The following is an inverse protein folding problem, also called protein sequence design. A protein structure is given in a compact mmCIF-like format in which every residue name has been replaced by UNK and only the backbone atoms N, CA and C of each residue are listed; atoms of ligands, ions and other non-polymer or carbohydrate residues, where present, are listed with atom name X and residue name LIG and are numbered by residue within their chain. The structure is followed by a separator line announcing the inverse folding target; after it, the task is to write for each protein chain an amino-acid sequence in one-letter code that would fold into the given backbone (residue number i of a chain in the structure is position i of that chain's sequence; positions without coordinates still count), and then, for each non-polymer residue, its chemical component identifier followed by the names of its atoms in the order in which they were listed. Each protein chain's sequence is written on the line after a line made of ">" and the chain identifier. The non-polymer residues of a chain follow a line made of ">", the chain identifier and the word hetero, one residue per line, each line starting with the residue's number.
data_IF_943709832983
#
_entry.id   IF_943709832983
#
_cell.length_a   1.000
_cell.length_b   1.000
_cell.length_c   1.000
_cell.angle_alpha   90.00
_cell.angle_beta   90.00
_cell.angle_gamma   90.00
#
_symmetry.space_group_name_H-M   'P 1'
#
loop_
_entity.id
_entity.type
_entity.pdbx_description
1 polymer ?
#
# COMPACT_ATOMS: atom_id res chain seq x y z
N UNK A 1 24.83 37.43 -2.40
CA UNK A 1 24.80 36.72 -1.28
C UNK A 1 23.51 35.58 -0.97
N UNK A 2 23.76 34.04 -1.40
CA UNK A 2 22.89 33.26 -0.97
C UNK A 2 22.71 32.66 0.44
N UNK A 3 21.16 32.47 0.67
CA UNK A 3 20.60 32.24 2.27
C UNK A 3 20.86 30.53 2.30
N UNK A 4 21.10 30.02 3.43
CA UNK A 4 21.12 28.83 3.47
C UNK A 4 19.67 28.16 3.70
N UNK A 5 19.48 27.10 3.07
CA UNK A 5 18.64 25.98 2.94
C UNK A 5 18.62 25.43 4.36
N UNK A 6 17.49 25.33 4.87
CA UNK A 6 16.82 24.61 6.18
C UNK A 6 16.69 23.17 5.69
N UNK A 7 17.07 22.10 4.93
CA UNK A 7 16.90 20.77 5.03
C UNK A 7 17.38 20.16 6.46
N UNK A 8 16.21 19.40 7.52
CA UNK A 8 16.44 19.39 8.61
C UNK A 8 16.59 17.76 8.58
N UNK A 9 17.80 17.34 9.04
CA UNK A 9 18.54 16.23 8.96
C UNK A 9 17.41 15.13 9.79
N UNK A 10 16.37 14.64 9.53
CA UNK A 10 15.48 13.89 10.96
C UNK A 10 16.62 12.48 10.73
N UNK A 11 17.15 12.19 9.91
CA UNK A 11 17.14 10.65 9.45
C UNK A 11 18.53 10.38 10.63
N UNK A 12 19.50 11.50 11.36
CA UNK A 12 20.23 11.16 12.11
C UNK A 12 20.05 11.02 13.99
N UNK A 13 18.82 12.01 14.23
CA UNK A 13 18.23 11.79 15.36
C UNK A 13 17.88 10.40 16.11
N UNK A 14 17.54 8.90 14.90
CA UNK A 14 17.53 8.00 15.34
C UNK A 14 19.10 7.20 16.34
N UNK A 15 20.26 7.83 15.77
CA UNK A 15 20.90 7.18 16.32
C UNK A 15 21.50 7.39 17.17
N UNK A 16 21.36 9.05 17.77
CA UNK A 16 21.90 9.30 19.26
C UNK A 16 21.44 9.05 20.61
N UNK A 17 20.48 8.36 20.47
CA UNK A 17 19.53 7.63 21.54
C UNK A 17 19.17 5.91 21.50
N UNK A 18 19.74 5.33 21.86
CA UNK A 18 19.71 3.88 20.95
C UNK A 18 18.83 3.38 22.67
N UNK A 19 17.86 3.25 21.95
CA UNK A 19 17.22 2.09 23.36
C UNK A 19 17.95 1.07 22.93
N UNK A 20 17.79 0.37 24.43
CA UNK A 20 18.85 -1.05 23.95
C UNK A 20 18.26 -2.12 24.04
N UNK A 21 16.74 -2.21 23.06
CA UNK A 21 15.90 -3.28 22.15
C UNK A 21 16.11 -3.24 21.13
N UNK A 22 16.62 -1.73 20.25
CA UNK A 22 16.78 -1.61 19.17
C UNK A 22 18.20 -1.77 18.94
N UNK A 23 19.09 -1.68 19.45
CA UNK A 23 20.44 -1.97 18.94
C UNK A 23 20.74 -3.45 18.75
N UNK A 24 20.21 -4.16 19.71
CA UNK A 24 20.31 -5.59 19.47
C UNK A 24 19.55 -6.09 18.49
N UNK A 25 18.48 -5.20 18.04
CA UNK A 25 17.52 -5.54 17.10
C UNK A 25 18.30 -5.29 15.40
N UNK A 26 19.03 -3.94 15.44
CA UNK A 26 19.72 -3.46 14.20
C UNK A 26 21.21 -4.45 14.23
N UNK A 27 21.69 -4.86 15.10
CA UNK A 27 23.06 -6.51 15.11
C UNK A 27 22.26 -7.45 13.96
N UNK A 28 20.86 -7.69 14.87
CA UNK A 28 20.43 -8.95 14.06
C UNK A 28 19.98 -8.69 12.63
N UNK A 29 19.55 -7.27 12.34
CA UNK A 29 19.12 -7.18 10.92
C UNK A 29 19.95 -6.78 9.88
N UNK A 30 21.47 -6.42 11.10
CA UNK A 30 22.48 -6.86 9.98
C UNK A 30 22.98 -7.96 9.76
N UNK A 31 23.66 -8.64 10.78
CA UNK A 31 23.73 -9.91 10.52
C UNK A 31 22.40 -10.70 9.64
N UNK A 32 21.57 -10.39 9.93
CA UNK A 32 20.71 -11.51 8.84
C UNK A 32 20.54 -11.04 7.33
N UNK A 33 21.08 -9.78 6.66
CA UNK A 33 21.46 -8.95 5.96
C UNK A 33 22.74 -9.73 5.28
N UNK A 34 23.58 -9.89 6.32
CA UNK A 34 25.19 -11.05 5.99
C UNK A 34 24.95 -12.07 5.57
N UNK A 35 24.41 -12.79 6.25
CA UNK A 35 24.03 -14.11 6.15
C UNK A 35 23.57 -14.84 5.06
N UNK A 36 22.63 -13.89 3.92
CA UNK A 36 21.70 -14.57 2.68
C UNK A 36 21.89 -13.94 2.11
N UNK A 37 23.45 -13.40 1.73
CA UNK A 37 24.22 -12.81 0.23
C UNK A 37 24.70 -14.17 -0.58
N UNK A 38 23.81 -14.98 -0.85
CA UNK A 38 23.95 -16.11 -1.62
C UNK A 38 24.29 -14.94 -3.29
N UNK A 39 25.26 -15.36 -4.23
CA UNK A 39 25.85 -14.52 -5.34
C UNK A 39 24.67 -14.76 -6.22
N UNK A 40 24.35 -15.63 -6.27
CA UNK A 40 23.19 -16.74 -7.60
C UNK A 40 22.11 -16.22 -7.73
N UNK A 41 21.23 -15.21 -6.77
CA UNK A 41 20.09 -15.03 -6.65
C UNK A 41 19.55 -13.44 -7.26
N UNK A 42 18.59 -13.86 -7.76
CA UNK A 42 18.25 -12.15 -8.69
C UNK A 42 17.21 -10.94 -7.57
N UNK A 43 17.86 -10.76 -6.22
CA UNK A 43 17.49 -10.47 -4.97
C UNK A 43 18.06 -9.25 -5.17
N UNK A 44 17.55 -7.90 -6.23
CA UNK A 44 18.60 -6.62 -5.93
C UNK A 44 17.73 -5.61 -5.34
N UNK A 45 17.44 -5.72 -4.03
CA UNK A 45 17.40 -4.83 -3.07
C UNK A 45 18.29 -4.56 -2.55
N UNK A 46 18.61 -2.96 -2.56
CA UNK A 46 19.81 -2.26 -1.67
C UNK A 46 19.60 -2.51 -0.14
N UNK A 47 20.60 -2.63 0.56
CA UNK A 47 20.10 -2.09 1.74
C UNK A 47 19.86 -1.16 2.33
N UNK A 48 19.98 -0.49 1.75
CA UNK A 48 18.92 1.17 1.89
C UNK A 48 17.23 0.78 1.46
N UNK A 49 17.04 0.14 0.45
CA UNK A 49 15.50 -0.29 0.51
C UNK A 49 15.19 -1.46 1.31
N UNK A 50 15.52 -2.21 2.12
CA UNK A 50 15.87 -3.02 2.98
C UNK A 50 15.51 -2.36 4.20
N UNK A 51 16.37 -0.78 4.45
CA UNK A 51 15.95 -0.22 5.63
C UNK A 51 14.85 0.81 5.42
N UNK A 52 14.35 0.90 4.06
CA UNK A 52 12.98 1.92 3.59
C UNK A 52 11.46 0.86 4.24
N UNK A 53 12.21 -0.30 4.01
CA UNK A 53 11.05 -1.10 3.94
C UNK A 53 10.48 -1.44 5.71
N UNK A 54 11.67 -1.63 6.49
CA UNK A 54 11.60 -2.01 7.54
C UNK A 54 10.93 -0.90 8.25
N UNK A 55 11.14 0.76 8.30
CA UNK A 55 10.91 1.44 8.73
C UNK A 55 9.23 1.90 8.52
N UNK A 56 8.98 1.32 7.50
CA UNK A 56 7.24 1.39 7.11
C UNK A 56 6.82 0.48 7.90
N UNK A 57 7.59 -0.97 8.11
CA UNK A 57 6.53 -2.12 9.23
C UNK A 57 7.59 -2.65 9.99
N UNK A 58 7.52 -1.74 11.16
CA UNK A 58 8.73 -2.55 11.69
C UNK A 58 7.79 -4.12 12.25
N UNK A 59 6.68 -4.23 12.14
CA UNK A 59 5.48 -5.26 12.35
C UNK A 59 5.97 -6.70 11.40
N UNK A 60 6.59 -6.20 10.16
CA UNK A 60 7.03 -7.38 9.50
C UNK A 60 8.27 -8.08 9.40
N UNK A 61 8.92 -7.48 10.32
CA UNK A 61 10.45 -8.34 11.11
C UNK A 61 9.94 -9.54 11.77
N UNK A 62 8.95 -9.85 11.85
CA UNK A 62 8.15 -11.16 12.10
C UNK A 62 8.08 -12.12 11.27
N UNK A 63 8.19 -11.88 9.63
CA UNK A 63 8.05 -12.47 8.60
C UNK A 63 9.62 -12.88 8.52
N UNK A 64 9.66 -13.90 7.77
CA UNK A 64 10.65 -13.79 6.48
C UNK A 64 10.87 -12.92 5.84
N UNK A 65 11.77 -12.47 5.03
CA UNK A 65 12.58 -11.76 4.13
C UNK A 65 12.41 -12.29 2.97
N UNK A 66 12.82 -13.82 3.22
CA UNK A 66 12.78 -14.41 1.60
C UNK A 66 11.47 -15.39 1.95
N UNK A 67 11.06 -15.55 2.50
CA UNK A 67 9.11 -16.48 2.21
C UNK A 67 8.47 -15.54 2.24
N UNK A 68 8.07 -14.15 2.33
CA UNK A 68 7.28 -13.56 2.52
C UNK A 68 7.36 -12.24 1.98
N UNK A 69 8.54 -11.27 2.06
CA UNK A 69 8.58 -9.78 1.47
C UNK A 69 9.08 -9.93 0.05
N UNK A 70 10.08 -10.72 -0.95
CA UNK A 70 10.60 -11.21 -1.44
C UNK A 70 9.62 -11.51 -2.68
N UNK A 71 8.39 -12.45 -2.24
CA UNK A 71 7.63 -12.51 -3.17
C UNK A 71 6.29 -11.66 -3.74
N UNK A 72 6.71 -11.15 -2.31
CA UNK A 72 5.40 -9.90 -2.26
C UNK A 72 5.76 -8.59 -2.76
N UNK A 73 7.09 -8.68 -2.70
CA UNK A 73 8.08 -7.33 -3.49
C UNK A 73 8.03 -7.42 -4.92
N UNK A 74 8.39 -9.02 -5.90
CA UNK A 74 8.51 -9.03 -6.80
C UNK A 74 7.30 -9.31 -7.75
N UNK A 75 6.17 -9.83 -7.21
CA UNK A 75 4.58 -9.79 -7.74
C UNK A 75 4.46 -7.98 -7.96
N UNK A 76 4.53 -7.37 -6.59
CA UNK A 76 4.34 -5.72 -7.17
C UNK A 76 5.45 -5.25 -7.85
N UNK A 77 6.98 -5.14 -8.33
CA UNK A 77 7.65 -4.86 -9.01
C UNK A 77 7.04 -5.21 -10.58
N UNK A 78 7.08 -6.75 -10.80
CA UNK A 78 6.45 -7.55 -12.35
C UNK A 78 4.99 -6.60 -12.69
N UNK A 79 4.02 -6.21 -11.48
CA UNK A 79 2.78 -5.71 -12.14
C UNK A 79 3.25 -4.20 -12.12
N UNK A 80 4.14 -3.32 -11.29
CA UNK A 80 4.50 -2.14 -11.64
C UNK A 80 5.58 -1.57 -12.21
N UNK A 81 6.25 -2.57 -13.14
CA UNK A 81 7.16 -2.37 -13.63
C UNK A 81 8.28 -1.51 -13.04
N UNK A 82 8.38 -1.54 -12.27
CA UNK A 82 9.76 -0.55 -11.77
C UNK A 82 9.56 -0.67 -10.10
N UNK A 83 10.95 -0.54 -9.61
CA UNK A 83 11.12 -1.12 -8.27
C UNK A 83 11.21 0.33 -7.16
N UNK A 84 11.21 1.81 -7.95
CA UNK A 84 10.76 3.17 -7.59
C UNK A 84 9.39 3.02 -7.12
N UNK A 85 8.15 2.41 -7.65
CA UNK A 85 7.05 2.67 -7.51
C UNK A 85 6.41 1.55 -6.97
N UNK A 86 7.29 0.37 -6.75
CA UNK A 86 6.96 -0.65 -6.02
C UNK A 86 7.14 -0.29 -4.44
N UNK A 87 8.71 0.12 -4.25
CA UNK A 87 9.21 1.02 -2.90
C UNK A 87 8.26 2.08 -2.75
N UNK A 88 7.44 2.80 -3.36
CA UNK A 88 6.63 3.79 -2.93
C UNK A 88 5.11 3.44 -2.50
N UNK A 89 4.68 1.96 -3.28
CA UNK A 89 3.57 1.70 -2.74
C UNK A 89 4.03 0.94 -1.32
N UNK A 90 4.80 -0.02 -1.47
CA UNK A 90 5.34 -0.34 0.25
C UNK A 90 4.62 0.59 1.32
N UNK A 91 5.73 1.76 0.94
CA UNK A 91 5.32 2.49 2.13
C UNK A 91 4.47 3.48 1.99
N UNK A 92 3.68 3.72 1.20
CA UNK A 92 2.25 4.38 1.51
C UNK A 92 1.08 3.13 1.89
N UNK A 93 1.07 2.17 1.37
CA UNK A 93 0.49 0.82 2.44
C UNK A 93 1.60 -0.29 2.91
N UNK A 94 1.97 -0.30 3.53
CA UNK A 94 3.03 -1.23 4.39
C UNK A 94 2.51 -2.20 4.73
N UNK A 95 1.23 -2.38 4.47
CA UNK A 95 -0.06 -3.49 4.72
C UNK A 95 0.23 -4.50 3.44
N UNK A 96 0.40 -4.32 2.20
CA UNK A 96 0.32 -4.82 1.27
C UNK A 96 1.64 -5.91 1.46
N UNK A 97 2.50 -5.83 2.51
CA UNK A 97 3.74 -6.92 2.72
C UNK A 97 3.09 -7.96 3.03
N UNK A 98 2.05 -7.46 4.52
CA UNK A 98 1.01 -8.79 5.06
C UNK A 98 -0.08 -9.21 4.21
N UNK A 99 -0.34 -8.80 2.92
CA UNK A 99 -1.51 -9.38 2.59
C UNK A 99 -1.37 -10.46 1.69
N UNK A 100 -2.26 -11.79 1.33
CA UNK A 100 -2.22 -12.45 0.22
C UNK A 100 -2.16 -11.94 -0.97
N UNK A 101 -1.33 -11.23 -1.24
CA UNK A 101 -1.30 -10.30 -2.89
C UNK A 101 -1.78 -10.93 -3.76
N UNK A 102 -1.35 -13.04 -3.85
CA UNK A 102 -1.97 -13.27 -5.20
C UNK A 102 -3.69 -13.37 -5.03
N UNK A 103 -4.12 -14.34 -3.41
CA UNK A 103 -5.55 -14.40 -3.21
C UNK A 103 -6.10 -13.07 -3.36
N UNK A 104 -5.83 -11.71 -2.98
CA UNK A 104 -6.50 -10.91 -3.38
C UNK A 104 -6.63 -9.70 -4.27
N UNK A 105 -5.16 -9.65 -4.00
CA UNK A 105 -4.85 -7.77 -4.54
C UNK A 105 -5.12 -8.51 -6.58
N UNK A 106 -4.65 -9.46 -7.04
CA UNK A 106 -5.06 -9.49 -8.44
C UNK A 106 -5.81 -10.31 -8.53
N UNK A 107 -6.62 -10.81 -8.22
CA UNK A 107 -8.11 -11.38 -7.97
C UNK A 107 -8.99 -9.78 -7.94
N UNK A 108 -8.45 -8.82 -7.05
CA UNK A 108 -9.44 -7.41 -7.19
C UNK A 108 -9.07 -6.06 -8.48
N UNK A 109 -7.73 -6.29 -8.80
CA UNK A 109 -7.67 -5.69 -10.51
C UNK A 109 -8.23 -6.83 -11.64
N UNK A 110 -8.36 -8.11 -11.49
CA UNK A 110 -8.94 -8.50 -12.51
C UNK A 110 -10.39 -8.00 -12.60
N UNK A 111 -11.15 -7.79 -11.62
CA UNK A 111 -12.40 -7.08 -11.31
C UNK A 111 -12.96 -5.91 -11.45
N UNK A 112 -11.28 -5.13 -11.68
CA UNK A 112 -11.51 -3.63 -12.11
C UNK A 112 -11.22 -3.63 -13.47
N UNK A 113 -10.80 -4.71 -14.11
CA UNK A 113 -10.48 -4.77 -15.38
C UNK A 113 -11.94 -4.81 -16.08
N UNK A 114 -12.50 -5.78 -15.64
CA UNK A 114 -13.59 -6.52 -16.58
C UNK A 114 -14.94 -5.37 -16.15
N UNK A 115 -14.72 -4.75 -15.52
CA UNK A 115 -15.40 -3.44 -15.22
C UNK A 115 -15.31 -2.19 -16.30
N UNK A 116 -14.15 -2.56 -17.13
CA UNK A 116 -13.58 -2.14 -17.60
C UNK A 116 -12.66 -1.08 -16.89
N UNK A 117 -12.33 -0.54 -15.77
CA UNK A 117 -11.18 0.19 -15.45
C UNK A 117 -9.96 -0.03 -15.97
N UNK A 118 -9.21 1.11 -16.75
CA UNK A 118 -8.21 1.64 -17.57
C UNK A 118 -7.00 0.75 -17.16
N UNK A 119 -6.11 -0.20 -17.34
CA UNK A 119 -4.63 -0.82 -17.14
C UNK A 119 -3.74 0.03 -16.43
N UNK A 120 -3.91 1.53 -17.10
CA UNK A 120 -2.97 2.90 -16.31
C UNK A 120 -3.38 3.06 -14.91
N UNK A 121 -4.99 3.63 -14.80
CA UNK A 121 -5.61 3.22 -13.74
C UNK A 121 -5.42 2.55 -12.48
N UNK A 122 -5.61 1.47 -12.90
CA UNK A 122 -5.30 0.31 -12.08
C UNK A 122 -3.78 0.54 -11.35
N UNK A 123 -2.82 0.75 -11.67
CA UNK A 123 -1.35 0.94 -11.73
C UNK A 123 -1.52 1.80 -10.57
N UNK A 124 -1.51 3.32 -11.21
CA UNK A 124 -1.87 4.33 -10.65
C UNK A 124 -2.53 4.35 -9.16
N UNK A 125 -3.33 3.24 -8.75
CA UNK A 125 -3.97 2.70 -7.56
C UNK A 125 -2.92 2.07 -6.70
N UNK A 126 -2.77 1.06 -7.38
CA UNK A 126 -1.43 0.33 -6.82
C UNK A 126 -0.27 0.98 -6.50
N UNK A 127 0.15 1.87 -7.01
CA UNK A 127 1.17 2.53 -6.72
C UNK A 127 0.77 3.46 -5.37
N UNK A 128 -0.29 4.43 -5.56
CA UNK A 128 -0.37 5.66 -4.63
C UNK A 128 -1.49 5.34 -3.50
N UNK A 129 -2.39 4.49 -3.83
CA UNK A 129 -2.99 3.98 -3.02
C UNK A 129 -3.60 2.62 -2.78
N UNK A 130 -2.68 1.55 -2.79
CA UNK A 130 -2.64 -0.07 -2.27
C UNK A 130 -3.72 -0.55 -1.77
N UNK A 131 -3.99 0.51 -0.66
CA UNK A 131 -4.99 0.07 0.07
C UNK A 131 -6.55 -0.23 -0.75
N UNK A 132 -6.78 0.69 -1.67
CA UNK A 132 -7.78 0.71 -2.23
C UNK A 132 -8.38 -0.55 -3.18
N UNK A 133 -7.80 -1.56 -3.02
CA UNK A 133 -7.54 -2.77 -3.77
C UNK A 133 -6.94 -3.70 -2.88
N UNK A 134 -6.21 -3.47 -2.29
CA UNK A 134 -6.16 -4.64 -0.62
C UNK A 134 -6.87 -5.07 0.36
N UNK A 135 -8.45 -5.20 -0.26
CA UNK A 135 -9.60 -5.60 0.63
C UNK A 135 -9.85 -7.67 0.35
N UNK A 136 -10.65 -8.49 0.87
CA UNK A 136 -10.84 -9.43 0.74
C UNK A 136 -11.52 -9.29 -0.93
N UNK A 137 -11.68 -10.15 -1.74
CA UNK A 137 -12.30 -10.69 -2.76
C UNK A 137 -14.00 -10.81 -2.77
N UNK A 138 -14.25 -10.95 -2.00
CA UNK A 138 -15.82 -10.46 -1.46
C UNK A 138 -16.44 -9.33 -1.55
N UNK A 139 -15.33 -8.84 -0.77
CA UNK A 139 -15.59 -7.19 0.16
C UNK A 139 -15.70 -6.12 -1.42
N UNK A 140 -14.50 -6.22 -1.74
CA UNK A 140 -14.04 -5.30 -2.96
C UNK A 140 -15.34 -5.59 -4.23
N UNK A 141 -15.15 -7.18 -4.11
CA UNK A 141 -17.03 -7.33 -5.18
C UNK A 141 -18.18 -6.71 -5.13
N UNK A 142 -18.48 -6.44 -3.77
CA UNK A 142 -19.56 -6.09 -3.43
C UNK A 142 -19.18 -4.36 -3.54
N UNK A 143 -18.49 -3.66 -3.62
CA UNK A 143 -18.06 -2.21 -3.53
C UNK A 143 -18.03 -2.36 -4.74
N UNK A 144 -17.60 -2.55 -5.43
CA UNK A 144 -17.34 -2.38 -7.13
C UNK A 144 -18.81 -2.29 -7.95
N UNK A 145 -19.69 -3.50 -7.55
CA UNK A 145 -20.99 -3.77 -7.85
C UNK A 145 -21.95 -2.50 -7.46
N UNK A 146 -21.92 -2.01 -6.05
CA UNK A 146 -22.64 -1.12 -5.76
C UNK A 146 -22.18 0.24 -6.46
N UNK A 147 -20.96 0.40 -6.86
CA UNK A 147 -20.80 1.70 -7.65
C UNK A 147 -20.83 1.63 -9.02
N UNK A 148 -21.01 0.70 -9.81
CA UNK A 148 -21.44 0.28 -10.87
C UNK A 148 -23.13 0.84 -10.79
N UNK A 149 -23.62 0.14 -9.67
CA UNK A 149 -24.92 0.23 -9.60
C UNK A 149 -25.34 1.71 -9.54
N UNK A 150 -24.46 2.66 -8.57
CA UNK A 150 -24.75 4.22 -9.13
C UNK A 150 -24.67 4.80 -10.16
N UNK A 151 -24.28 4.35 -11.04
CA UNK A 151 -23.70 4.73 -12.56
C UNK A 151 -22.55 4.88 -12.51
N UNK A 152 -21.56 4.90 -12.03
CA UNK A 152 -20.44 5.83 -12.07
C UNK A 152 -19.32 5.10 -13.15
N UNK A 153 -19.29 5.72 -14.29
CA UNK A 153 -18.16 5.38 -15.05
C UNK A 153 -17.29 4.87 -14.77
N UNK A 154 -16.63 3.51 -15.28
CA UNK A 154 -15.46 3.09 -14.83
C UNK A 154 -14.47 4.07 -15.53
N UNK A 155 -14.49 3.85 -16.76
CA UNK A 155 -13.61 5.36 -17.16
C UNK A 155 -13.24 6.32 -17.02
N UNK A 156 -13.80 7.10 -15.75
CA UNK A 156 -13.84 8.33 -15.49
C UNK A 156 -13.17 8.14 -14.05
N UNK A 157 -12.12 8.90 -13.75
CA UNK A 157 -10.90 9.07 -12.85
C UNK A 157 -12.19 9.35 -11.14
N UNK A 158 -13.61 9.66 -11.33
CA UNK A 158 -14.26 9.53 -10.11
C UNK A 158 -14.70 8.23 -9.56
N UNK A 159 -14.66 7.05 -10.42
CA UNK A 159 -14.96 5.78 -10.42
C UNK A 159 -13.79 4.85 -8.65
N UNK A 160 -12.80 5.04 -9.19
CA UNK A 160 -11.85 4.98 -8.03
C UNK A 160 -12.21 5.67 -6.39
N UNK A 161 -12.42 6.93 -6.78
CA UNK A 161 -12.72 7.73 -5.58
C UNK A 161 -14.06 7.25 -4.64
N UNK A 162 -14.80 6.75 -5.36
CA UNK A 162 -16.26 6.21 -4.69
C UNK A 162 -15.81 5.17 -4.44
N UNK A 163 -15.47 4.20 -5.07
CA UNK A 163 -14.74 2.56 -4.24
C UNK A 163 -13.78 2.78 -3.42
N UNK A 164 -13.12 4.31 -3.37
CA UNK A 164 -12.39 4.65 -1.80
C UNK A 164 -13.22 4.68 -1.23
N UNK A 165 -13.92 5.94 -1.08
CA UNK A 165 -15.44 6.29 -0.53
C UNK A 165 -16.42 5.29 0.24
N UNK A 166 -16.76 4.56 -0.69
CA UNK A 166 -17.34 3.15 -0.09
C UNK A 166 -16.77 2.48 1.00
N UNK A 167 -15.66 2.36 0.57
CA UNK A 167 -14.21 1.36 1.48
C UNK A 167 -13.99 1.81 2.55
N UNK A 168 -14.00 3.41 2.92
CA UNK A 168 -13.55 3.35 3.99
C UNK A 168 -14.83 3.94 5.13
N UNK A 169 -16.29 4.08 4.85
CA UNK A 169 -17.49 3.98 5.74
C UNK A 169 -17.98 2.89 6.01
N UNK A 170 -18.14 2.70 7.21
CA UNK A 170 -19.42 1.73 7.65
C UNK A 170 -20.44 1.54 6.64
N UNK A 171 -21.32 0.76 6.37
CA UNK A 171 -22.58 0.96 5.90
C UNK A 171 -23.76 2.01 6.77
N UNK A 172 -23.47 1.54 8.66
CA UNK A 172 -24.52 2.73 9.22
C UNK A 172 -23.94 3.99 9.10
N UNK A 173 -22.66 4.19 8.35
CA UNK A 173 -22.13 5.97 8.71
C UNK A 173 -22.62 6.36 7.08
N UNK A 174 -22.93 5.70 5.87
CA UNK A 174 -23.34 5.86 4.98
C UNK A 174 -24.84 6.17 4.52
N UNK A 175 -25.49 5.14 5.57
CA UNK A 175 -26.90 5.51 4.94
C UNK A 175 -27.66 6.50 6.32
N UNK A 176 -26.68 7.18 7.47
CA UNK A 176 -26.72 8.16 7.87
C UNK A 176 -26.23 9.46 6.85
N UNK A 177 -25.32 9.60 6.43
CA UNK A 177 -25.00 10.07 5.44
C UNK A 177 -26.23 10.74 4.59
N UNK A 178 -26.24 9.79 3.93
CA UNK A 178 -27.68 9.39 2.89
C UNK A 178 -29.20 10.05 3.25
N UNK A 179 -29.13 9.68 4.55
CA UNK A 179 -30.77 10.26 5.63
C UNK A 179 -30.15 11.60 5.46
N UNK A 180 -28.80 12.51 5.63
CA UNK A 180 -28.73 13.84 5.67
C UNK A 180 -28.73 14.64 4.76
N UNK A 181 -28.69 13.66 3.69
CA UNK A 181 -28.56 14.32 2.34
C UNK A 181 -30.13 14.54 1.33
N UNK A 182 -30.84 13.94 2.03
CA UNK A 182 -32.10 13.55 1.26
C UNK A 182 -33.01 13.93 2.17
N UNK A 183 -33.09 13.97 3.32
CA UNK A 183 -33.59 14.76 4.11
C UNK A 183 -33.67 16.71 2.90
N UNK A 184 -34.74 17.19 3.37
CA UNK A 184 -35.44 18.22 2.98
C UNK A 184 -34.68 19.47 4.00
N UNK A 185 -33.54 20.39 3.59
CA UNK A 185 -33.15 21.26 4.53
C UNK A 185 -34.32 22.01 4.80
N UNK A 186 -35.71 22.16 5.61
CA UNK A 186 -36.25 22.52 5.94
C UNK A 186 -36.60 21.80 7.18
N UNK A 187 -36.74 21.92 8.49
CA UNK A 187 -37.00 23.31 9.08
C UNK A 187 -36.06 23.77 10.64
N UNK A 188 -35.59 24.66 10.50
CA UNK A 188 -34.85 25.57 11.91
C UNK A 188 -35.36 26.53 12.44
#
# INVERSE_FOLDING_TARGET
>A
MPIPSRQGDFSFQMLKHPNPRSSRLCDSIFQESRLHRNPNISFRLSDSDIVKILIARPKSLRKSLKNSIEPTFNLLRDLLQSNEKTLLAIRRCAWVLDLDSQANVIPNMQLLRDVGVPGSKMLYVLTYHPRDISGTKEQFKKVVEEVVEMGVDPLKTNFMSAVHALRSISKSTWEKKMENFLLPVDDR
#
